data_IF_668366451819
#
_entry.id   IF_668366451819
#
_cell.length_a   1.000
_cell.length_b   1.000
_cell.length_c   1.000
_cell.angle_alpha   90.00
_cell.angle_beta   90.00
_cell.angle_gamma   90.00
#
_symmetry.space_group_name_H-M   'P 1'
#
loop_
_entity.id
_entity.type
_entity.pdbx_description
1 polymer ?
#
# COMPACT_ATOMS: atom_id res chain seq x y z
N UNK A 1 -16.87 -0.71 16.84
CA UNK A 1 -15.91 -1.12 15.14
C UNK A 1 -14.95 0.35 15.35
N UNK A 2 -13.36 0.33 15.47
CA UNK A 2 -12.58 1.76 14.83
C UNK A 2 -12.24 1.17 13.53
N UNK A 3 -12.13 2.60 12.98
CA UNK A 3 -11.89 2.79 11.68
C UNK A 3 -10.54 2.10 11.49
N UNK A 4 -9.29 2.41 11.94
CA UNK A 4 -8.54 1.30 12.45
C UNK A 4 -8.64 -0.13 11.18
N UNK A 5 -9.46 -0.75 11.62
CA UNK A 5 -9.60 -1.87 11.29
C UNK A 5 -9.84 -2.61 9.80
N UNK A 6 -10.33 -1.10 9.45
CA UNK A 6 -10.60 -1.65 7.43
C UNK A 6 -9.26 -1.07 6.80
N UNK A 7 -8.20 -0.52 7.14
CA UNK A 7 -7.15 -0.32 6.34
C UNK A 7 -5.75 -1.06 6.48
N UNK A 8 -6.05 -2.45 7.62
CA UNK A 8 -4.96 -3.14 8.06
C UNK A 8 -5.39 -4.15 7.29
N UNK A 9 -4.65 -5.22 6.64
CA UNK A 9 -5.04 -6.26 6.08
C UNK A 9 -4.36 -7.39 7.01
N UNK A 10 -5.88 -8.48 6.93
CA UNK A 10 -5.85 -9.08 8.47
C UNK A 10 -5.23 -10.53 7.54
N UNK A 11 -4.41 -11.59 9.14
CA UNK A 11 -4.10 -12.64 8.78
C UNK A 11 -5.21 -13.84 7.95
N UNK A 12 -6.63 -13.07 8.42
CA UNK A 12 -7.92 -13.90 7.48
C UNK A 12 -7.69 -13.24 6.12
N UNK A 13 -7.31 -12.17 5.20
CA UNK A 13 -7.53 -11.67 4.20
C UNK A 13 -6.34 -12.32 3.56
N UNK A 14 -4.98 -12.59 4.11
CA UNK A 14 -3.61 -14.02 3.41
C UNK A 14 -4.63 -14.99 2.82
N UNK A 15 -5.14 -15.69 3.94
CA UNK A 15 -5.64 -16.75 4.05
C UNK A 15 -6.58 -17.17 2.70
N UNK A 16 -7.10 -16.56 2.71
CA UNK A 16 -8.54 -16.32 1.98
C UNK A 16 -7.73 -15.84 -0.01
N UNK A 17 -7.03 -14.84 0.20
CA UNK A 17 -6.38 -14.49 -0.91
C UNK A 17 -5.48 -16.15 -1.49
N UNK A 18 -4.68 -16.57 -0.71
CA UNK A 18 -4.05 -18.04 -1.48
C UNK A 18 -4.87 -18.99 -2.14
N UNK A 19 -6.01 -19.17 -1.83
CA UNK A 19 -7.41 -20.06 -2.06
C UNK A 19 -8.55 -19.70 -3.12
N UNK A 20 -7.84 -18.24 -3.61
CA UNK A 20 -8.44 -17.48 -5.21
C UNK A 20 -9.79 -17.36 -5.09
N UNK A 21 -10.59 -17.21 -3.51
CA UNK A 21 -12.21 -16.75 -3.35
C UNK A 21 -11.89 -15.22 -2.63
N UNK A 22 -11.03 -14.29 -2.69
CA UNK A 22 -10.80 -13.09 -2.05
C UNK A 22 -11.64 -12.13 -2.84
N UNK A 23 -12.22 -11.73 -3.51
CA UNK A 23 -13.19 -10.76 -4.25
C UNK A 23 -13.20 -9.66 -3.58
N UNK A 24 -12.62 -9.46 -3.19
CA UNK A 24 -12.98 -8.09 -1.43
C UNK A 24 -11.42 -7.54 -1.60
N UNK A 25 -10.47 -7.66 -1.72
CA UNK A 25 -8.35 -7.38 -2.25
C UNK A 25 -8.54 -5.91 -2.41
N UNK A 26 -9.43 -5.67 -3.82
CA UNK A 26 -9.31 -4.81 -4.33
C UNK A 26 -10.21 -3.12 -3.65
N UNK A 27 -11.04 -3.22 -2.31
CA UNK A 27 -11.19 -2.59 -1.48
C UNK A 27 -9.86 -1.81 -0.83
N UNK A 28 -9.05 -2.43 -0.45
CA UNK A 28 -8.24 -1.75 -0.01
C UNK A 28 -6.58 -2.06 -0.11
N UNK A 29 -6.86 -1.79 -2.04
CA UNK A 29 -5.82 -1.44 -2.84
C UNK A 29 -5.79 0.29 -3.35
N UNK A 30 -4.79 0.26 -3.57
CA UNK A 30 -4.53 1.79 -4.32
C UNK A 30 -4.07 2.80 -3.48
N UNK A 31 -4.57 4.39 -3.29
CA UNK A 31 -4.59 5.13 -2.36
C UNK A 31 -6.04 5.46 -1.71
N UNK A 32 -5.57 5.42 -0.44
CA UNK A 32 -6.65 5.60 0.37
C UNK A 32 -6.40 6.84 1.51
N UNK A 33 -7.39 8.04 1.57
CA UNK A 33 -6.93 8.92 2.36
C UNK A 33 -7.52 8.91 3.92
N UNK A 34 -6.81 8.87 4.41
CA UNK A 34 -6.73 8.22 5.99
C UNK A 34 -6.02 9.44 6.72
N UNK A 35 -6.14 8.91 8.17
CA UNK A 35 -5.51 9.30 9.56
C UNK A 35 -5.13 8.41 10.21
N UNK A 36 -3.77 8.23 10.47
CA UNK A 36 -3.01 7.36 11.35
C UNK A 36 -2.22 7.77 11.98
N UNK A 37 -1.84 7.51 13.60
CA UNK A 37 -1.34 8.19 14.36
C UNK A 37 -1.62 9.70 14.52
N UNK A 38 -2.37 10.08 14.35
CA UNK A 38 -3.06 11.41 14.45
C UNK A 38 -2.20 12.49 12.98
N UNK A 39 -2.18 11.90 12.29
CA UNK A 39 -1.68 12.87 10.87
C UNK A 39 -2.52 12.15 9.86
N UNK A 40 -3.27 13.22 8.78
CA UNK A 40 -3.95 13.04 7.76
C UNK A 40 -2.68 12.65 6.99
N UNK A 41 -3.10 11.95 5.73
CA UNK A 41 -1.98 11.06 5.05
C UNK A 41 -3.02 10.07 3.85
N UNK A 42 -2.48 9.47 2.99
CA UNK A 42 -2.81 8.55 2.16
C UNK A 42 -2.32 7.53 2.55
N UNK A 43 -2.76 6.13 2.92
CA UNK A 43 -2.09 5.11 2.89
C UNK A 43 -2.26 4.34 1.34
N UNK A 44 -0.58 3.79 0.90
CA UNK A 44 -0.75 3.20 -0.69
C UNK A 44 -0.44 1.65 -0.86
N UNK A 45 -1.20 1.01 -1.66
CA UNK A 45 -1.27 -0.75 -0.94
C UNK A 45 -1.27 -0.79 -2.52
N UNK A 46 -0.21 -1.54 -3.46
CA UNK A 46 -0.42 -2.12 -3.92
C UNK A 46 0.38 -4.08 -4.03
N UNK A 47 -0.38 -4.70 -5.11
CA UNK A 47 -0.25 -6.26 -5.21
C UNK A 47 1.13 -6.41 -5.72
N UNK A 48 2.64 -6.62 -5.66
CA UNK A 48 3.19 -7.04 -6.35
C UNK A 48 4.40 -8.06 -5.65
N UNK A 49 4.18 -9.29 -5.77
CA UNK A 49 3.63 -10.77 -5.09
C UNK A 49 5.83 -11.33 -5.54
N UNK A 50 6.44 -10.53 -6.63
CA UNK A 50 7.42 -10.80 -7.35
C UNK A 50 8.75 -9.11 -6.82
N UNK A 51 7.97 -8.52 -6.64
CA UNK A 51 8.71 -7.52 -6.16
C UNK A 51 9.88 -7.88 -4.83
N UNK A 52 11.28 -6.87 -5.40
CA UNK A 52 12.43 -7.01 -4.21
C UNK A 52 11.89 -5.89 -3.76
N UNK A 53 11.23 -4.69 -4.20
CA UNK A 53 11.52 -3.38 -3.44
C UNK A 53 10.07 -2.61 -3.83
N UNK A 54 9.15 -1.99 -3.45
CA UNK A 54 8.00 -1.22 -3.85
C UNK A 54 8.23 0.36 -2.43
N UNK A 55 7.96 1.02 -3.90
CA UNK A 55 8.52 2.55 -3.12
C UNK A 55 6.47 3.47 -3.75
N UNK A 56 6.20 4.10 -3.12
CA UNK A 56 5.37 5.10 -3.92
C UNK A 56 6.06 6.50 -4.40
N UNK A 57 5.89 7.17 -5.27
CA UNK A 57 6.78 8.43 -5.78
C UNK A 57 5.58 9.26 -6.46
N UNK A 58 5.98 10.42 -6.18
CA UNK A 58 4.81 11.33 -6.84
C UNK A 58 5.49 12.79 -6.44
N UNK A 59 3.98 14.21 -6.90
CA UNK A 59 4.65 15.19 -6.19
C UNK A 59 5.11 15.26 -4.92
N UNK A 60 4.58 15.05 -4.26
CA UNK A 60 4.15 14.90 -2.79
C UNK A 60 6.39 14.79 -1.98
N UNK A 61 6.70 13.87 -3.35
CA UNK A 61 8.55 13.66 -2.49
C UNK A 61 9.18 13.71 -4.21
N UNK A 62 8.61 15.28 -4.87
CA UNK A 62 10.03 15.08 -6.18
C UNK A 62 9.98 13.83 -7.08
N UNK A 63 8.87 12.87 -6.96
CA UNK A 63 9.28 12.02 -7.82
C UNK A 63 10.49 10.72 -7.49
N UNK A 64 11.00 10.81 -5.63
CA UNK A 64 12.34 10.30 -5.73
C UNK A 64 12.06 8.88 -5.12
N UNK A 65 12.50 8.02 -5.20
CA UNK A 65 11.85 6.08 -5.24
C UNK A 65 12.75 5.83 -3.62
N UNK A 66 13.59 6.64 -3.06
CA UNK A 66 14.15 6.66 -1.91
C UNK A 66 13.41 7.39 -0.60
N UNK A 67 12.14 7.69 -0.81
CA UNK A 67 11.85 8.51 0.58
C UNK A 67 10.39 7.78 0.78
N UNK A 68 9.50 7.54 0.06
CA UNK A 68 8.49 6.48 0.52
C UNK A 68 8.67 5.09 0.13
N UNK A 69 9.46 4.28 0.78
CA UNK A 69 9.03 2.89 0.63
C UNK A 69 7.84 2.20 1.07
N UNK A 70 7.17 1.15 0.41
CA UNK A 70 5.70 0.66 1.01
C UNK A 70 6.62 -1.05 1.76
N UNK A 71 6.23 -1.29 2.87
CA UNK A 71 6.31 -2.74 3.19
C UNK A 71 5.83 -3.77 2.90
N UNK A 72 6.41 -5.10 2.81
CA UNK A 72 5.65 -5.95 2.28
C UNK A 72 4.38 -6.72 3.82
N UNK A 73 3.38 -6.91 3.15
CA UNK A 73 2.30 -7.28 4.28
C UNK A 73 2.40 -8.81 4.25
N UNK A 74 3.68 -9.50 5.20
CA UNK A 74 3.01 -10.34 5.61
C UNK A 74 3.95 -11.48 3.87
N UNK A 75 3.38 -12.54 3.76
CA UNK A 75 3.48 -13.64 2.85
C UNK A 75 2.63 -13.28 1.36
N UNK A 76 1.67 -11.95 1.37
CA UNK A 76 0.46 -12.17 0.76
C UNK A 76 1.09 -11.12 -0.80
N UNK A 77 2.14 -11.12 -0.56
CA UNK A 77 2.77 -10.38 -1.61
C UNK A 77 2.22 -8.73 -1.95
N UNK A 78 1.39 -8.46 -1.12
CA UNK A 78 1.24 -7.07 -1.04
C UNK A 78 2.28 -6.18 -0.66
N UNK A 79 1.73 -5.14 -0.76
CA UNK A 79 3.07 -3.85 -0.47
C UNK A 79 2.01 -2.66 0.09
N UNK A 80 2.20 -1.90 1.31
CA UNK A 80 1.34 -1.11 1.98
C UNK A 80 2.73 -0.01 2.77
N UNK A 81 1.85 1.52 2.73
CA UNK A 81 2.89 2.36 3.56
C UNK A 81 1.89 3.44 3.37
N UNK A 82 1.89 4.17 4.67
CA UNK A 82 0.82 5.29 5.31
C UNK A 82 2.28 6.61 4.73
N UNK A 83 1.45 7.84 3.66
CA UNK A 83 2.61 8.66 3.45
C UNK A 83 2.04 9.86 4.30
N UNK A 84 2.47 10.85 5.32
CA UNK A 84 1.62 11.85 5.62
C UNK A 84 1.79 12.64 5.21
N UNK A 85 0.70 14.08 4.72
CA UNK A 85 0.54 15.24 4.52
C UNK A 85 0.20 15.29 2.20
N UNK A 86 -0.11 13.80 2.13
CA UNK A 86 -0.56 13.90 0.70
C UNK A 86 -1.98 14.26 0.86
N UNK A 87 -2.88 14.96 0.32
CA UNK A 87 -3.81 15.60 -0.23
C UNK A 87 -4.34 14.43 -1.63
N UNK A 88 -5.46 14.30 -1.11
CA UNK A 88 -6.80 14.19 -2.75
C UNK A 88 -6.60 15.24 -3.85
N UNK A 89 -5.88 14.61 -5.06
CA UNK A 89 -5.59 15.36 -6.15
C UNK A 89 -4.04 14.93 -6.76
N UNK A 90 -3.18 14.72 -5.58
CA UNK A 90 -1.89 14.40 -5.80
C UNK A 90 -1.20 13.44 -6.93
N UNK A 91 -0.51 13.57 -7.93
CA UNK A 91 -0.21 12.68 -8.87
C UNK A 91 1.35 11.75 -8.13
N UNK A 92 0.26 10.44 -8.58
CA UNK A 92 1.53 9.70 -7.85
C UNK A 92 1.94 8.05 -8.80
N UNK A 93 2.64 7.32 -8.97
CA UNK A 93 3.32 6.11 -9.37
C UNK A 93 3.76 5.00 -8.56
N UNK A 94 3.27 3.74 -8.63
CA UNK A 94 4.72 2.84 -7.91
C UNK A 94 5.98 2.82 -8.60
N UNK A 95 7.13 2.84 -8.15
CA UNK A 95 8.40 2.21 -7.96
C UNK A 95 8.25 0.81 -7.71
N UNK A 96 8.61 -0.09 -8.59
CA UNK A 96 8.55 -1.38 -8.34
C UNK A 96 9.96 -2.01 -8.71
N UNK A 97 11.01 -2.21 -8.19
CA UNK A 97 12.01 -2.91 -8.35
C UNK A 97 11.88 -4.88 -8.36
N UNK A 98 11.95 -5.64 -9.74
CA UNK A 98 11.40 -6.74 -9.80
C UNK A 98 12.91 -7.82 -8.79
N UNK A 99 12.67 -8.49 -8.70
CA UNK A 99 13.20 -9.75 -8.63
C UNK A 99 14.25 -10.30 -9.64
N UNK A 100 13.83 -10.15 -10.75
CA UNK A 100 14.52 -10.15 -11.83
C UNK A 100 15.55 -9.71 -12.87
N UNK A 101 15.48 -8.54 -11.91
CA UNK A 101 16.13 -7.43 -12.50
C UNK A 101 15.05 -6.37 -13.47
#
# INVERSE_FOLDING_TARGET
MSADDRVTISDTDIYLFAEGTHSRLYDRLGAKPTVEGGATGVRFSVWAPNARQVAVIGDFNGWEHHENPLEAVQSSGIWSGFVPGVEPGARYKFYIHSQAG
#
